data_IF_394978249772
#
_entry.id   IF_394978249772
#
_cell.length_a   1.000
_cell.length_b   1.000
_cell.length_c   1.000
_cell.angle_alpha   90.00
_cell.angle_beta   90.00
_cell.angle_gamma   90.00
#
_symmetry.space_group_name_H-M   'P 1'
#
loop_
_entity.id
_entity.type
_entity.pdbx_description
1 polymer ?
#
# COMPACT_ATOMS: atom_id res chain seq x y z
N UNK A 1 24.23 -11.34 -22.38
CA UNK A 1 24.38 -10.06 -22.28
C UNK A 1 24.45 -9.35 -23.86
N UNK A 2 25.13 -9.61 -24.58
CA UNK A 2 25.31 -8.64 -25.83
C UNK A 2 24.01 -8.76 -26.70
N UNK A 3 23.13 -9.08 -26.40
CA UNK A 3 21.63 -8.97 -26.71
C UNK A 3 20.59 -8.28 -26.37
N UNK A 4 21.17 -8.17 -24.94
CA UNK A 4 19.93 -7.51 -24.53
C UNK A 4 20.22 -5.62 -24.49
N UNK A 5 22.01 -5.35 -24.51
CA UNK A 5 22.75 -4.33 -25.07
C UNK A 5 21.85 -3.79 -26.26
N UNK A 6 21.94 -4.91 -27.03
CA UNK A 6 21.20 -5.10 -28.68
C UNK A 6 20.17 -3.87 -28.22
N UNK A 7 18.57 -4.59 -28.20
CA UNK A 7 17.76 -4.35 -27.53
C UNK A 7 17.46 -3.02 -27.03
N UNK A 8 18.05 -2.92 -25.84
CA UNK A 8 17.97 -1.41 -25.35
C UNK A 8 18.42 -0.71 -26.21
N UNK A 9 19.65 -0.53 -26.72
CA UNK A 9 20.19 0.21 -27.75
C UNK A 9 19.51 0.84 -29.14
N UNK A 10 18.56 -0.33 -29.62
CA UNK A 10 17.81 -0.20 -30.79
C UNK A 10 16.27 0.42 -29.93
N UNK A 11 15.76 -0.07 -28.81
CA UNK A 11 14.47 0.44 -28.70
C UNK A 11 15.26 2.43 -28.42
N UNK A 12 16.18 2.71 -27.90
CA UNK A 12 16.80 3.99 -27.67
C UNK A 12 16.76 4.87 -28.84
N UNK A 13 17.27 4.24 -29.79
CA UNK A 13 17.32 4.97 -30.85
C UNK A 13 16.21 4.84 -31.73
N UNK A 14 15.15 4.07 -31.42
CA UNK A 14 14.05 4.15 -31.93
C UNK A 14 13.18 5.28 -31.62
N UNK A 15 13.11 5.21 -30.33
CA UNK A 15 12.03 6.21 -28.90
C UNK A 15 12.79 7.58 -29.67
N UNK A 16 14.26 7.57 -30.26
CA UNK A 16 14.64 9.19 -30.34
C UNK A 16 14.62 9.67 -31.63
N UNK A 17 14.30 8.87 -32.68
CA UNK A 17 13.79 8.98 -34.12
C UNK A 17 11.94 8.87 -33.96
N UNK A 18 11.33 9.13 -33.48
CA UNK A 18 9.79 9.15 -33.59
C UNK A 18 9.25 10.23 -33.16
N UNK A 19 10.01 11.50 -32.00
CA UNK A 19 9.15 11.88 -31.00
C UNK A 19 9.60 13.47 -31.93
N UNK A 20 9.46 14.52 -32.14
CA UNK A 20 9.07 15.52 -32.32
C UNK A 20 9.94 16.07 -30.97
N UNK A 21 11.20 16.79 -31.28
CA UNK A 21 12.01 17.60 -30.14
C UNK A 21 11.50 18.40 -29.60
N UNK A 22 10.45 18.88 -29.90
CA UNK A 22 9.95 20.11 -29.54
C UNK A 22 8.82 19.96 -28.55
N UNK A 23 8.40 18.73 -27.76
CA UNK A 23 7.29 19.04 -26.73
C UNK A 23 7.89 17.34 -25.83
N UNK A 24 8.79 17.27 -25.91
CA UNK A 24 9.30 16.11 -25.13
C UNK A 24 9.67 17.25 -23.49
N UNK A 25 9.24 16.76 -22.32
CA UNK A 25 9.33 17.49 -21.12
C UNK A 25 9.98 16.26 -20.45
N UNK A 26 11.20 16.40 -19.85
CA UNK A 26 12.14 14.91 -18.76
C UNK A 26 11.33 15.15 -17.92
N UNK A 27 11.08 14.03 -17.01
CA UNK A 27 10.95 14.00 -15.20
C UNK A 27 11.84 12.77 -14.81
N UNK A 28 11.80 13.04 -13.73
CA UNK A 28 12.40 12.84 -12.33
C UNK A 28 11.78 12.51 -11.16
N UNK A 29 12.22 11.61 -10.81
CA UNK A 29 11.54 11.45 -8.92
C UNK A 29 13.09 10.78 -8.30
N UNK A 30 13.02 11.12 -6.82
CA UNK A 30 14.19 10.55 -5.95
C UNK A 30 13.59 10.65 -4.86
N UNK A 31 13.35 9.04 -3.99
CA UNK A 31 12.20 9.24 -2.87
C UNK A 31 13.09 8.50 -1.82
N UNK A 32 14.09 9.31 -0.61
CA UNK A 32 14.72 8.24 -0.10
C UNK A 32 13.93 8.11 1.67
N UNK A 33 13.65 6.79 1.74
CA UNK A 33 13.00 6.13 3.01
C UNK A 33 13.67 5.61 3.95
N UNK A 34 13.48 5.81 5.21
CA UNK A 34 14.75 5.25 6.09
C UNK A 34 13.53 4.84 7.13
N UNK A 35 13.50 3.76 7.87
CA UNK A 35 12.33 2.99 9.00
C UNK A 35 13.34 2.41 10.22
N UNK A 36 13.20 2.70 11.18
CA UNK A 36 14.01 1.91 12.26
C UNK A 36 11.98 1.68 13.50
N UNK A 37 12.34 0.22 13.19
CA UNK A 37 10.70 -0.39 13.75
C UNK A 37 10.96 -1.36 14.52
N UNK A 38 10.93 -1.16 16.05
CA UNK A 38 11.74 -1.75 17.14
C UNK A 38 10.08 -2.51 17.45
N UNK A 39 9.42 -3.37 18.06
CA UNK A 39 8.43 -4.24 18.08
C UNK A 39 8.84 -5.03 19.67
N UNK A 40 8.13 -4.59 20.80
CA UNK A 40 8.25 -5.47 21.87
C UNK A 40 7.14 -5.87 22.23
N UNK A 41 7.71 -7.05 23.52
CA UNK A 41 6.09 -7.70 23.79
C UNK A 41 6.29 -9.04 23.64
N UNK A 42 4.99 -9.73 24.25
CA UNK A 42 4.45 -10.79 24.30
C UNK A 42 3.01 -10.50 23.57
N UNK A 43 3.11 -11.55 22.43
CA UNK A 43 2.33 -11.60 21.50
C UNK A 43 2.07 -12.89 20.17
N UNK A 44 1.36 -13.86 20.23
CA UNK A 44 0.90 -14.74 19.65
C UNK A 44 0.70 -14.73 18.24
N UNK A 45 0.50 -13.70 17.17
CA UNK A 45 -0.05 -13.51 16.32
C UNK A 45 1.44 -12.55 15.56
N UNK A 46 2.26 -11.92 16.37
CA UNK A 46 3.38 -11.59 15.46
C UNK A 46 4.99 -11.36 16.52
N UNK A 47 5.63 -11.79 16.16
CA UNK A 47 7.10 -12.06 16.70
C UNK A 47 7.42 -10.33 16.71
N UNK A 48 7.80 -10.53 18.08
CA UNK A 48 8.88 -8.86 18.62
C UNK A 48 10.16 -9.37 17.60
N UNK A 49 10.45 -7.89 17.36
CA UNK A 49 11.54 -7.74 15.93
C UNK A 49 11.51 -6.43 15.77
N UNK A 50 12.86 -6.25 15.58
CA UNK A 50 13.56 -4.99 14.96
C UNK A 50 13.51 -4.90 13.58
N UNK A 51 13.22 -4.19 13.06
CA UNK A 51 13.67 -3.64 11.72
C UNK A 51 13.92 -2.65 11.42
N UNK A 52 15.51 -2.22 10.96
CA UNK A 52 15.93 -1.07 10.37
C UNK A 52 16.54 -1.33 8.75
N UNK A 53 15.99 -0.21 8.15
CA UNK A 53 16.28 -0.37 6.67
C UNK A 53 16.10 1.08 6.21
N UNK A 54 17.02 0.71 5.08
CA UNK A 54 16.62 2.22 4.23
C UNK A 54 16.32 1.59 2.58
N UNK A 55 15.38 2.47 1.70
CA UNK A 55 15.35 2.59 0.14
C UNK A 55 15.45 3.61 -0.21
N UNK A 56 15.48 3.53 -1.37
CA UNK A 56 15.85 4.55 -2.42
C UNK A 56 15.33 4.03 -3.49
N UNK A 57 13.92 5.22 -4.18
CA UNK A 57 13.47 4.88 -5.49
C UNK A 57 13.85 5.95 -6.10
N UNK A 58 14.25 5.15 -7.52
CA UNK A 58 14.98 6.61 -8.45
C UNK A 58 14.41 6.27 -9.93
N UNK A 59 13.91 7.59 -10.29
CA UNK A 59 13.00 7.26 -11.60
C UNK A 59 13.18 8.18 -12.55
N UNK A 60 13.65 7.99 -13.82
CA UNK A 60 13.64 8.83 -15.08
C UNK A 60 12.67 8.40 -15.74
N UNK A 61 11.87 9.81 -16.34
CA UNK A 61 11.07 9.37 -17.54
C UNK A 61 10.93 10.90 -18.32
N UNK A 62 10.13 10.57 -19.36
CA UNK A 62 9.64 11.60 -20.50
C UNK A 62 7.99 11.69 -20.46
N UNK A 63 7.45 12.70 -19.89
CA UNK A 63 6.36 13.21 -20.60
C UNK A 63 6.42 13.67 -22.14
N UNK A 64 5.49 13.02 -22.81
CA UNK A 64 5.25 13.33 -24.49
C UNK A 64 4.04 13.67 -25.14
N UNK A 65 2.96 13.49 -23.85
CA UNK A 65 2.36 14.90 -24.21
C UNK A 65 1.70 15.07 -22.61
N UNK A 66 0.59 16.48 -22.78
CA UNK A 66 0.01 17.28 -21.70
C UNK A 66 -0.49 15.94 -20.49
N UNK A 67 -0.55 15.21 -20.76
CA UNK A 67 -0.95 13.81 -20.45
C UNK A 67 -0.64 12.56 -19.75
N UNK A 68 -0.22 12.66 -20.54
CA UNK A 68 0.83 11.48 -21.31
C UNK A 68 2.62 11.08 -20.43
N UNK A 69 3.13 10.29 -20.11
CA UNK A 69 4.44 9.62 -19.69
C UNK A 69 4.99 8.63 -19.24
N UNK A 70 5.83 8.20 -19.52
CA UNK A 70 6.57 6.65 -19.60
C UNK A 70 7.75 7.04 -18.17
N UNK A 71 7.88 6.30 -17.31
CA UNK A 71 8.46 6.06 -16.20
C UNK A 71 9.46 4.97 -16.71
N UNK A 72 10.87 5.03 -15.93
CA UNK A 72 11.34 4.04 -15.41
C UNK A 72 12.57 4.06 -14.31
N UNK A 73 12.75 3.07 -13.95
CA UNK A 73 13.69 3.12 -12.60
C UNK A 73 14.05 2.15 -11.68
N UNK A 74 14.40 2.11 -10.54
CA UNK A 74 14.17 1.10 -9.81
C UNK A 74 13.95 1.64 -7.85
N UNK A 75 13.79 0.42 -7.55
CA UNK A 75 13.49 0.68 -6.01
C UNK A 75 14.68 -0.45 -5.06
N UNK A 76 15.59 0.28 -4.74
CA UNK A 76 16.80 -0.06 -3.52
C UNK A 76 16.41 -0.40 -2.46
N UNK A 77 16.09 -1.29 -1.69
CA UNK A 77 16.07 -1.54 -0.06
C UNK A 77 16.95 -2.34 0.46
N UNK A 78 17.47 -1.42 1.35
CA UNK A 78 18.76 -2.16 2.11
C UNK A 78 18.71 -2.23 3.66
N UNK A 79 18.43 -3.49 4.34
CA UNK A 79 18.76 -3.54 5.70
C UNK A 79 19.75 -3.37 6.34
N UNK A 80 19.77 -2.12 7.32
CA UNK A 80 20.96 -1.32 7.58
C UNK A 80 22.10 -2.16 8.42
N UNK A 81 21.73 -3.34 9.47
CA UNK A 81 22.71 -4.09 9.82
C UNK A 81 23.22 -5.15 9.27
N UNK A 82 22.82 -5.34 8.05
CA UNK A 82 22.77 -6.35 6.57
C UNK A 82 24.27 -6.12 5.51
N UNK A 83 24.98 -6.81 5.46
CA UNK A 83 25.65 -6.75 4.26
C UNK A 83 25.00 -6.35 2.67
N UNK A 84 25.60 -5.90 1.84
CA UNK A 84 25.17 -4.97 0.98
C UNK A 84 24.15 -6.21 -0.39
N UNK A 85 24.99 -7.00 -0.11
CA UNK A 85 24.09 -8.42 -0.80
C UNK A 85 23.06 -8.78 -0.54
N UNK A 86 22.09 -8.43 0.97
CA UNK A 86 21.08 -8.56 1.20
C UNK A 86 20.12 -7.53 0.63
N UNK A 87 20.50 -6.72 0.18
CA UNK A 87 19.55 -5.60 -0.76
C UNK A 87 18.77 -6.11 -1.81
N UNK A 88 17.76 -5.94 -1.54
CA UNK A 88 16.72 -6.06 -2.61
C UNK A 88 16.59 -4.76 -3.77
N UNK A 89 17.05 -5.07 -5.34
CA UNK A 89 16.32 -4.28 -6.46
C UNK A 89 15.50 -4.66 -7.42
N UNK A 90 14.29 -3.81 -6.91
CA UNK A 90 12.94 -3.97 -7.95
C UNK A 90 12.55 -2.83 -8.97
N UNK A 91 12.60 -3.44 -10.21
CA UNK A 91 12.25 -2.64 -11.30
C UNK A 91 11.15 -1.94 -11.20
N UNK A 92 11.07 -0.25 -11.68
CA UNK A 92 10.31 0.65 -11.64
C UNK A 92 10.05 1.09 -13.30
N UNK A 93 9.01 0.07 -13.92
CA UNK A 93 8.83 0.68 -15.42
C UNK A 93 7.24 1.03 -15.49
N UNK A 94 6.82 1.89 -15.81
CA UNK A 94 5.44 2.50 -16.13
C UNK A 94 5.05 3.11 -17.33
N UNK A 95 4.00 3.23 -18.19
CA UNK A 95 3.24 4.22 -18.74
C UNK A 95 2.26 5.18 -17.75
N UNK A 96 1.88 6.33 -17.27
CA UNK A 96 1.15 7.22 -16.80
C UNK A 96 0.49 7.95 -17.89
N UNK A 97 -0.57 8.00 -17.81
CA UNK A 97 -2.07 8.88 -18.18
C UNK A 97 -2.52 9.66 -17.01
N UNK A 98 -3.37 11.11 -17.30
CA UNK A 98 -3.32 11.89 -16.06
C UNK A 98 -4.10 12.97 -16.62
N UNK A 99 -5.47 13.03 -16.03
CA UNK A 99 -6.34 13.96 -17.00
C UNK A 99 -6.77 14.83 -15.28
N UNK A 100 -7.56 15.73 -15.81
CA UNK A 100 -7.92 16.67 -14.27
C UNK A 100 -8.61 15.90 -13.25
N UNK A 101 -9.50 15.03 -13.49
CA UNK A 101 -10.15 13.91 -12.97
C UNK A 101 -9.43 12.60 -13.02
N UNK A 102 -9.09 11.86 -13.82
CA UNK A 102 -9.03 10.87 -14.29
C UNK A 102 -7.10 10.26 -14.53
N UNK A 103 -6.61 9.39 -13.81
CA UNK A 103 -5.44 9.02 -13.31
C UNK A 103 -5.23 7.61 -14.37
N UNK A 104 -4.51 6.82 -14.85
CA UNK A 104 -4.28 5.78 -15.44
C UNK A 104 -2.72 4.69 -15.24
N UNK A 105 -2.09 4.01 -14.61
CA UNK A 105 -1.19 3.51 -14.87
C UNK A 105 -0.86 2.07 -14.82
N UNK A 106 0.11 1.49 -16.03
CA UNK A 106 0.36 0.31 -16.36
C UNK A 106 1.56 -0.02 -16.30
N UNK A 107 2.06 -1.02 -15.26
CA UNK A 107 3.50 -1.21 -15.41
C UNK A 107 3.66 -1.59 -14.15
N UNK A 108 4.95 -1.45 -13.74
CA UNK A 108 5.70 -1.54 -12.31
C UNK A 108 5.81 -0.18 -11.78
N UNK A 109 4.41 0.21 -10.89
CA UNK A 109 4.55 1.69 -10.78
C UNK A 109 4.55 1.57 -8.60
N UNK A 110 5.29 2.71 -8.28
CA UNK A 110 5.13 3.18 -6.90
C UNK A 110 3.90 3.48 -6.36
N UNK A 111 3.73 2.38 -5.01
CA UNK A 111 2.46 2.03 -4.38
C UNK A 111 1.97 3.33 -3.99
N UNK A 112 2.69 4.70 -3.85
CA UNK A 112 2.91 5.64 -3.27
C UNK A 112 1.75 6.75 -4.53
N UNK A 113 1.29 6.10 -5.59
CA UNK A 113 0.56 6.78 -6.74
C UNK A 113 -0.71 6.66 -5.72
N UNK A 114 -1.18 5.75 -5.14
CA UNK A 114 -2.42 5.60 -4.41
C UNK A 114 -2.80 6.83 -3.50
N UNK A 115 -3.91 7.20 -3.76
CA UNK A 115 -4.69 8.61 -3.31
C UNK A 115 -4.30 7.88 -1.39
N UNK A 116 -4.71 7.34 -1.12
CA UNK A 116 -4.51 7.04 0.44
C UNK A 116 -3.51 5.61 0.93
N UNK A 117 -3.29 5.21 1.98
CA UNK A 117 -2.78 3.84 2.24
C UNK A 117 -3.46 3.34 2.46
N UNK A 118 -3.63 1.91 2.60
CA UNK A 118 -4.39 0.85 2.89
C UNK A 118 -4.54 0.83 4.04
N UNK A 119 -5.66 0.23 4.51
CA UNK A 119 -5.56 0.35 6.47
C UNK A 119 -4.91 -0.80 6.63
N UNK A 120 -4.62 -1.47 7.87
CA UNK A 120 -3.67 -2.50 8.30
C UNK A 120 -4.59 -3.88 8.29
N UNK A 121 -5.94 -3.93 8.01
CA UNK A 121 -6.58 -5.15 8.17
C UNK A 121 -6.56 -5.81 5.97
N UNK A 122 -6.24 -4.72 5.38
CA UNK A 122 -5.98 -5.16 3.99
C UNK A 122 -4.17 -5.22 3.77
N UNK A 123 -3.08 -4.45 4.26
CA UNK A 123 -1.90 -3.98 4.13
C UNK A 123 -1.12 -3.64 4.93
N UNK A 124 -0.08 -5.00 5.51
CA UNK A 124 0.45 -4.62 6.64
C UNK A 124 1.86 -3.48 6.92
N UNK A 125 1.78 -3.36 8.10
CA UNK A 125 2.91 -2.27 7.39
C UNK A 125 4.51 -2.98 7.58
N UNK A 126 4.97 -4.49 7.07
CA UNK A 126 5.76 -4.91 7.08
C UNK A 126 5.65 -5.07 5.68
N UNK A 127 4.93 -5.21 4.62
CA UNK A 127 4.32 -4.78 3.23
C UNK A 127 4.87 -4.10 3.04
N UNK A 128 3.95 -2.67 3.81
CA UNK A 128 4.60 -1.15 2.95
C UNK A 128 6.20 -1.16 3.09
N UNK A 129 6.44 -1.69 3.86
CA UNK A 129 8.57 -1.66 4.14
C UNK A 129 8.93 -2.36 2.77
N UNK A 130 8.29 -3.26 2.26
CA UNK A 130 9.09 -4.11 1.22
C UNK A 130 8.67 -4.24 -0.03
N UNK A 131 7.13 -3.76 -0.14
CA UNK A 131 6.63 -3.73 -1.59
C UNK A 131 6.32 -2.44 -1.61
N UNK A 132 7.09 -1.99 -2.54
CA UNK A 132 6.86 -0.52 -2.67
C UNK A 132 6.02 -0.24 -3.86
N UNK A 133 5.99 -1.36 -4.77
CA UNK A 133 5.30 -1.12 -5.88
C UNK A 133 4.21 -2.06 -6.14
N UNK A 134 2.92 -1.38 -7.05
CA UNK A 134 2.28 -2.19 -7.35
C UNK A 134 2.48 -2.76 -8.75
N UNK A 135 2.03 -4.20 -9.71
CA UNK A 135 2.56 -4.73 -10.48
C UNK A 135 1.43 -5.16 -11.41
N UNK A 136 0.55 -4.18 -12.40
CA UNK A 136 -0.52 -4.69 -13.35
C UNK A 136 -0.96 -2.97 -13.25
N UNK A 137 -2.28 -2.93 -13.02
CA UNK A 137 -2.74 -1.79 -13.68
C UNK A 137 -3.66 -0.74 -12.56
N UNK A 138 -3.30 0.03 -12.43
CA UNK A 138 -4.30 1.32 -11.26
C UNK A 138 -5.86 2.68 -12.51
N UNK A 139 -6.44 2.62 -12.35
CA UNK A 139 -7.19 3.46 -12.66
C UNK A 139 -7.27 4.51 -11.12
N UNK A 140 -8.10 5.23 -11.78
CA UNK A 140 -7.85 6.05 -10.29
C UNK A 140 -9.10 7.14 -10.71
N UNK A 141 -10.22 7.92 -10.13
CA UNK A 141 -11.25 9.08 -10.38
C UNK A 141 -10.99 9.86 -9.14
N UNK A 142 -10.55 11.53 -9.06
CA UNK A 142 -10.33 12.26 -7.93
C UNK A 142 -11.32 13.00 -8.31
N UNK A 143 -11.93 13.70 -7.43
CA UNK A 143 -12.61 15.43 -7.25
C UNK A 143 -12.59 15.85 -6.35
N UNK A 144 -13.18 17.08 -5.76
CA UNK A 144 -13.60 17.57 -5.20
C UNK A 144 -14.58 17.04 -3.61
N UNK A 145 -15.21 15.98 -4.07
CA UNK A 145 -16.23 15.50 -3.47
C UNK A 145 -16.11 14.41 -3.52
N UNK A 146 -15.19 13.49 -4.27
CA UNK A 146 -14.70 11.39 -4.21
C UNK A 146 -13.69 10.93 -5.13
N UNK A 147 -12.94 10.48 -4.14
CA UNK A 147 -12.32 9.64 -4.97
C UNK A 147 -12.12 8.31 -5.36
N UNK A 148 -11.34 7.82 -6.23
CA UNK A 148 -11.55 6.32 -6.20
C UNK A 148 -10.43 5.83 -6.48
N UNK A 149 -9.41 4.11 -6.01
CA UNK A 149 -8.64 3.66 -6.86
C UNK A 149 -8.78 2.46 -7.20
N UNK A 150 -8.71 1.75 -8.10
CA UNK A 150 -8.89 0.49 -8.47
C UNK A 150 -7.89 -0.05 -9.20
N UNK A 151 -7.65 -1.23 -8.55
CA UNK A 151 -5.96 -1.88 -9.15
C UNK A 151 -6.15 -3.28 -9.31
N UNK A 152 -4.79 -3.74 -10.02
CA UNK A 152 -4.96 -5.02 -9.88
C UNK A 152 -3.25 -4.88 -10.01
N UNK A 153 -2.62 -5.65 -8.54
CA UNK A 153 -1.21 -6.49 -7.97
C UNK A 153 -0.86 -7.76 -8.81
N UNK A 154 -0.27 -7.90 -9.71
CA UNK A 154 -0.08 -9.65 -10.27
C UNK A 154 1.34 -9.89 -8.91
N UNK A 155 1.41 -10.11 -7.97
CA UNK A 155 2.05 -10.41 -6.80
C UNK A 155 3.51 -12.06 -6.96
N UNK A 156 2.79 -12.59 -7.80
CA UNK A 156 3.69 -13.81 -7.99
C UNK A 156 2.99 -14.44 -9.58
N UNK A 157 3.64 -14.36 -10.17
CA UNK A 157 3.24 -15.70 -11.30
C UNK A 157 3.90 -17.60 -10.93
N UNK A 158 2.69 -17.88 -11.61
CA UNK A 158 2.91 -19.38 -11.35
C UNK A 158 3.67 -20.16 -11.98
N UNK A 159 4.73 -20.76 -10.96
CA UNK A 159 5.44 -21.77 -11.58
C UNK A 159 5.37 -23.41 -10.90
N UNK A 160 6.57 -24.19 -11.25
CA UNK A 160 6.45 -25.34 -10.67
C UNK A 160 6.34 -25.69 -8.83
N UNK A 161 6.62 -24.75 -8.25
CA UNK A 161 6.67 -24.37 -6.76
C UNK A 161 6.12 -23.59 -6.64
N UNK A 162 5.90 -22.26 -6.76
CA UNK A 162 5.07 -21.18 -6.71
C UNK A 162 3.44 -20.80 -6.98
N UNK A 163 2.76 -20.78 -6.44
CA UNK A 163 1.02 -20.47 -6.65
C UNK A 163 1.05 -19.18 -7.34
N UNK A 164 0.28 -19.03 -8.41
CA UNK A 164 -0.24 -17.36 -9.06
C UNK A 164 -0.99 -16.68 -7.79
N UNK A 165 -0.76 -15.86 -8.12
CA UNK A 165 -1.23 -14.90 -6.51
C UNK A 165 -1.43 -13.18 -7.38
N UNK A 166 -2.29 -12.75 -7.16
CA UNK A 166 -2.88 -11.53 -7.74
C UNK A 166 -3.69 -10.69 -6.74
N UNK A 167 -3.81 -9.63 -6.42
CA UNK A 167 -4.95 -8.77 -5.86
C UNK A 167 -6.06 -7.81 -6.56
N UNK A 168 -7.14 -7.80 -6.64
CA UNK A 168 -8.28 -6.88 -6.98
C UNK A 168 -8.29 -6.31 -5.81
N UNK A 169 -8.13 -4.87 -6.01
CA UNK A 169 -8.29 -3.98 -4.80
C UNK A 169 -9.12 -2.83 -5.43
N UNK A 170 -10.23 -2.51 -4.52
CA UNK A 170 -10.88 -1.00 -4.57
C UNK A 170 -10.97 -0.60 -3.37
N UNK A 171 -10.46 0.84 -3.02
CA UNK A 171 -10.89 1.73 -2.37
C UNK A 171 -11.00 3.33 -2.84
N UNK A 172 -12.32 3.53 -2.25
CA UNK A 172 -12.96 4.99 -2.50
C UNK A 172 -13.94 5.74 -1.52
N UNK A 173 -14.17 6.77 -1.40
CA UNK A 173 -14.77 7.60 -0.40
C UNK A 173 -15.38 8.89 -1.30
N UNK A 174 -16.51 9.22 -0.78
CA UNK A 174 -17.42 10.35 -1.35
C UNK A 174 -18.03 11.13 -0.19
N UNK A 175 -17.66 12.38 -0.02
CA UNK A 175 -18.01 13.71 0.81
C UNK A 175 -18.53 14.52 0.14
N UNK A 176 -19.98 14.93 0.29
CA UNK A 176 -20.66 16.17 0.08
C UNK A 176 -20.02 17.38 0.40
N UNK A 177 -20.24 18.38 -0.52
CA UNK A 177 -20.05 19.30 -0.69
C UNK A 177 -20.44 20.16 0.64
N UNK A 178 -19.54 20.77 1.82
CA UNK A 178 -19.63 21.19 3.05
C UNK A 178 -20.29 20.24 3.97
N UNK A 179 -20.16 19.03 3.61
CA UNK A 179 -20.63 17.63 5.00
C UNK A 179 -19.38 17.92 5.71
N UNK A 180 -20.21 17.49 6.88
CA UNK A 180 -19.26 16.35 7.95
C UNK A 180 -19.20 15.26 7.54
N UNK A 181 -20.38 15.00 6.90
CA UNK A 181 -20.50 13.31 6.77
C UNK A 181 -19.88 12.89 5.41
N UNK A 182 -19.54 11.92 5.67
CA UNK A 182 -19.03 10.82 4.50
C UNK A 182 -18.96 9.45 4.40
N UNK A 183 -19.10 8.32 3.31
CA UNK A 183 -19.54 7.14 2.88
C UNK A 183 -18.02 6.49 2.03
N UNK A 184 -17.76 5.79 2.72
CA UNK A 184 -16.75 4.76 1.77
C UNK A 184 -16.70 3.48 1.88
N UNK A 185 -15.50 2.73 1.42
CA UNK A 185 -15.35 1.35 1.31
C UNK A 185 -14.34 0.92 1.09
N UNK A 186 -14.01 -0.04 1.38
CA UNK A 186 -12.79 -1.14 0.54
C UNK A 186 -12.83 -2.32 0.16
N UNK A 187 -13.00 -2.75 -0.54
CA UNK A 187 -12.84 -4.00 -1.15
C UNK A 187 -11.53 -4.36 -1.21
N UNK A 188 -10.78 -5.92 -1.17
CA UNK A 188 -9.59 -6.56 -1.56
C UNK A 188 -10.41 -8.26 -1.98
N UNK A 189 -9.98 -8.42 -3.04
CA UNK A 189 -10.07 -10.28 -3.72
C UNK A 189 -8.33 -10.19 -3.78
N UNK A 190 -8.23 -11.51 -2.87
CA UNK A 190 -6.73 -12.53 -3.15
C UNK A 190 -7.14 -13.61 -3.74
N UNK A 191 -6.54 -13.93 -5.32
CA UNK A 191 -6.84 -15.06 -6.03
C UNK A 191 -5.53 -15.89 -5.68
N UNK A 192 -5.82 -16.87 -5.43
CA UNK A 192 -4.62 -17.55 -4.65
C UNK A 192 -4.59 -18.86 -5.36
N UNK A 193 -4.40 -18.95 -6.46
CA UNK A 193 -4.78 -20.14 -7.46
C UNK A 193 -3.76 -21.62 -7.06
N UNK A 194 -3.33 -22.39 -8.08
CA UNK A 194 -2.24 -23.71 -7.59
C UNK A 194 -1.06 -23.26 -8.66
N UNK A 195 -0.04 -24.00 -8.43
CA UNK A 195 1.66 -24.30 -8.85
C UNK A 195 0.99 -24.83 -10.10
N UNK A 196 1.93 -25.09 -11.44
CA UNK A 196 1.60 -25.60 -12.58
C UNK A 196 1.66 -27.25 -12.42
N UNK A 197 2.35 -27.78 -11.44
CA UNK A 197 2.20 -29.05 -11.23
C UNK A 197 1.66 -29.75 -9.85
N UNK A 198 0.00 -28.99 -9.47
CA UNK A 198 -0.40 -29.08 -8.43
C UNK A 198 -0.39 -30.36 -8.43
N UNK A 199 -0.52 -30.53 -6.75
CA UNK A 199 -0.76 -31.80 -6.35
C UNK A 199 -2.41 -32.32 -6.29
N UNK A 200 -2.89 -33.27 -5.92
CA UNK A 200 -4.59 -32.99 -5.62
C UNK A 200 -5.48 -32.73 -4.57
N UNK A 201 -4.54 -32.77 -3.42
CA UNK A 201 -4.61 -32.15 -2.30
C UNK A 201 -4.45 -30.26 -2.19
N UNK A 202 -3.90 -30.24 -3.51
CA UNK A 202 -4.02 -28.37 -3.56
C UNK A 202 -5.13 -27.47 -4.22
N UNK A 203 -6.14 -27.01 -3.39
CA UNK A 203 -7.13 -26.29 -4.43
C UNK A 203 -6.81 -24.82 -4.28
N UNK A 204 -7.26 -24.61 -4.97
CA UNK A 204 -7.59 -22.69 -5.21
C UNK A 204 -8.50 -22.09 -4.37
N UNK A 205 -7.83 -21.32 -3.27
CA UNK A 205 -9.02 -20.07 -2.62
C UNK A 205 -9.02 -19.10 -2.79
N UNK A 206 -10.63 -18.99 -3.03
CA UNK A 206 -11.56 -17.74 -3.22
C UNK A 206 -11.18 -16.98 -1.60
N UNK A 207 -10.93 -15.78 -1.69
CA UNK A 207 -10.52 -14.78 -0.41
C UNK A 207 -11.02 -13.33 -0.70
N UNK A 208 -12.28 -12.81 -0.42
CA UNK A 208 -11.97 -11.68 -0.16
C UNK A 208 -12.27 -10.86 1.10
N UNK A 209 -11.70 -9.18 1.42
CA UNK A 209 -12.04 -8.71 2.26
C UNK A 209 -12.72 -7.60 2.07
N UNK A 210 -13.99 -6.92 2.96
CA UNK A 210 -14.73 -6.16 2.51
C UNK A 210 -15.23 -4.73 3.68
N UNK A 211 -15.30 -3.75 3.72
CA UNK A 211 -15.30 -2.51 4.69
C UNK A 211 -15.88 -1.67 3.88
N UNK A 212 -17.19 -1.59 4.11
CA UNK A 212 -18.14 -0.62 4.42
C UNK A 212 -18.53 0.44 5.23
N UNK A 213 -17.98 1.43 5.15
CA UNK A 213 -17.75 2.60 6.23
C UNK A 213 -18.74 4.17 6.19
N UNK A 214 -18.97 4.30 7.38
CA UNK A 214 -19.48 5.63 7.11
C UNK A 214 -18.87 6.31 8.42
N UNK A 215 -18.76 8.10 7.96
CA UNK A 215 -17.92 8.52 8.63
C UNK A 215 -18.35 10.51 9.19
N UNK A 216 -17.69 10.80 9.97
CA UNK A 216 -17.66 12.16 10.41
C UNK A 216 -16.14 13.16 10.27
N UNK A 217 -16.09 14.23 9.71
CA UNK A 217 -15.10 15.13 9.07
C UNK A 217 -15.50 16.66 10.13
N UNK A 218 -15.06 16.49 11.11
CA UNK A 218 -14.97 17.89 11.77
C UNK A 218 -14.03 18.67 11.68
N UNK A 219 -12.63 18.09 11.00
CA UNK A 219 -11.71 19.03 11.12
C UNK A 219 -12.00 20.73 10.78
N UNK A 220 -13.13 21.28 10.00
CA UNK A 220 -13.65 22.16 9.81
C UNK A 220 -14.26 22.56 10.99
N UNK A 221 -14.80 22.12 11.94
CA UNK A 221 -15.41 22.58 13.50
C UNK A 221 -14.93 22.29 14.60
N UNK A 222 -13.76 21.99 14.43
CA UNK A 222 -12.21 22.27 15.34
C UNK A 222 -11.35 23.01 15.40
N UNK A 223 -10.12 23.07 16.11
CA UNK A 223 -9.10 23.89 15.91
C UNK A 223 -8.22 22.87 15.89
N UNK A 224 -8.37 21.74 15.46
CA UNK A 224 -7.59 20.56 15.04
C UNK A 224 -7.31 20.58 13.45
N UNK A 225 -6.29 20.01 13.00
CA UNK A 225 -6.16 20.32 11.89
C UNK A 225 -7.14 19.18 10.75
N UNK A 226 -7.21 17.78 11.69
CA UNK A 226 -7.67 16.82 10.99
C UNK A 226 -8.29 16.34 12.39
N UNK A 227 -10.06 15.61 12.46
CA UNK A 227 -10.56 14.80 12.97
C UNK A 227 -11.25 14.26 12.55
N UNK A 228 -11.29 13.09 12.11
CA UNK A 228 -12.26 12.33 11.30
C UNK A 228 -12.66 11.04 12.34
N UNK A 229 -13.76 10.59 12.27
CA UNK A 229 -14.67 9.51 13.21
C UNK A 229 -14.79 8.25 11.29
N UNK A 230 -14.37 6.86 11.49
CA UNK A 230 -15.21 6.23 10.23
C UNK A 230 -15.77 4.95 11.26
N UNK A 231 -16.94 4.57 10.86
CA UNK A 231 -17.54 3.45 11.34
C UNK A 231 -18.08 2.65 10.14
N UNK A 232 -17.69 1.08 10.57
CA UNK A 232 -18.46 0.32 9.36
C UNK A 232 -18.42 -1.32 9.68
N UNK A 233 -18.64 -1.63 9.35
CA UNK A 233 -18.84 -3.22 9.16
C UNK A 233 -16.97 -3.91 8.19
N UNK A 234 -16.66 -4.65 8.86
CA UNK A 234 -15.47 -5.79 8.36
C UNK A 234 -15.56 -7.03 8.06
N UNK A 235 -15.60 -7.51 7.22
CA UNK A 235 -16.15 -9.05 6.42
C UNK A 235 -15.33 -9.79 5.93
N UNK A 236 -14.84 -10.90 6.26
CA UNK A 236 -13.85 -11.80 4.88
C UNK A 236 -14.99 -12.66 4.68
N UNK A 237 -15.29 -12.88 3.27
CA UNK A 237 -15.75 -14.28 2.55
C UNK A 237 -14.77 -14.94 1.82
N UNK A 238 -14.86 -16.50 2.68
CA UNK A 238 -13.29 -17.07 2.13
C UNK A 238 -14.03 -18.64 1.63
N UNK A 239 -13.53 -19.17 0.96
CA UNK A 239 -13.55 -20.77 0.90
C UNK A 239 -12.15 -21.25 -0.45
N UNK A 240 -12.08 -22.37 0.55
CA UNK A 240 -11.17 -23.49 0.15
C UNK A 240 -11.64 -24.14 -0.65
N UNK A 241 -11.66 -24.11 -2.17
CA UNK A 241 -12.48 -25.19 -3.28
C UNK A 241 -12.19 -26.79 -2.95
N UNK A 242 -11.56 -27.18 -2.21
CA UNK A 242 -11.62 -28.10 -1.29
C UNK A 242 -13.07 -29.03 -1.38
N UNK A 243 -12.85 -30.10 -1.97
CA UNK A 243 -14.47 -30.73 -2.06
C UNK A 243 -15.22 -30.94 -0.11
N UNK A 244 -16.33 -30.43 -0.13
CA UNK A 244 -16.97 -30.67 1.07
C UNK A 244 -16.48 -29.27 1.98
N UNK A 245 -15.82 -28.10 1.38
CA UNK A 245 -15.68 -26.96 2.05
C UNK A 245 -16.64 -26.29 1.88
N UNK A 246 -17.42 -25.30 2.85
CA UNK A 246 -18.32 -24.34 2.75
C UNK A 246 -17.67 -22.50 2.93
N UNK A 247 -18.59 -22.08 2.62
CA UNK A 247 -17.94 -20.45 2.99
C UNK A 247 -17.85 -20.17 4.11
N UNK A 248 -16.52 -19.51 4.58
CA UNK A 248 -16.37 -19.06 5.83
C UNK A 248 -16.33 -17.32 5.92
N UNK A 249 -17.46 -16.75 6.32
CA UNK A 249 -18.09 -15.71 6.44
C UNK A 249 -18.01 -14.94 7.62
N UNK A 250 -16.65 -14.81 8.43
CA UNK A 250 -16.60 -13.97 9.53
C UNK A 250 -16.92 -12.48 9.15
N UNK A 251 -17.60 -11.61 10.01
CA UNK A 251 -17.71 -10.16 10.12
C UNK A 251 -17.77 -9.93 11.58
N UNK A 252 -17.04 -8.54 11.85
CA UNK A 252 -17.50 -7.74 12.73
C UNK A 252 -17.34 -5.60 12.94
N UNK A 253 -17.67 -5.39 13.62
CA UNK A 253 -17.84 -4.03 13.63
C UNK A 253 -15.93 -3.32 13.42
N UNK A 254 -16.13 -2.23 12.72
CA UNK A 254 -14.69 -1.55 12.80
C UNK A 254 -14.78 -0.04 12.93
N UNK A 255 -14.06 0.54 13.85
CA UNK A 255 -13.88 2.00 13.93
C UNK A 255 -12.84 2.77 13.71
N UNK A 256 -12.62 3.72 13.41
CA UNK A 256 -11.45 4.24 13.01
C UNK A 256 -11.62 5.80 13.27
N UNK A 257 -10.75 6.13 14.31
CA UNK A 257 -10.36 7.91 14.32
C UNK A 257 -8.89 8.24 14.11
N UNK A 258 -9.05 9.19 13.38
CA UNK A 258 -7.51 9.80 13.25
C UNK A 258 -8.13 11.46 14.09
N UNK A 259 -7.19 11.67 14.49
CA UNK A 259 -6.66 13.40 15.12
C UNK A 259 -5.29 13.72 14.84
N UNK A 260 -5.12 15.03 14.43
CA UNK A 260 -4.35 15.63 14.07
C UNK A 260 -4.02 17.41 15.11
N UNK A 261 -2.64 17.44 15.00
CA UNK A 261 -2.71 19.30 15.63
C UNK A 261 -1.27 19.23 15.92
N UNK A 262 -1.44 20.41 14.87
CA UNK A 262 0.02 20.59 14.43
C UNK A 262 1.11 19.84 13.80
N UNK A 263 1.76 19.37 14.53
CA UNK A 263 3.15 18.48 14.41
C UNK A 263 2.61 16.61 15.28
N UNK A 264 1.48 16.73 16.32
CA UNK A 264 0.91 15.75 16.68
C UNK A 264 -0.24 15.02 16.11
N UNK A 265 -0.23 14.19 15.96
CA UNK A 265 -1.14 13.32 15.49
C UNK A 265 -1.84 12.26 16.07
N UNK A 266 -3.13 11.67 16.39
CA UNK A 266 -3.18 9.82 17.17
C UNK A 266 -4.07 9.39 15.83
N UNK A 267 -3.71 8.10 15.55
CA UNK A 267 -5.05 7.31 15.07
C UNK A 267 -4.87 6.25 15.96
N UNK A 268 -6.35 5.74 15.95
CA UNK A 268 -6.80 4.39 16.52
C UNK A 268 -7.79 4.49 15.99
N UNK A 269 -7.45 2.44 15.57
CA UNK A 269 -8.30 1.36 14.83
C UNK A 269 -8.82 0.39 15.47
N UNK A 270 -9.74 0.21 15.85
CA UNK A 270 -10.60 -0.51 16.20
C UNK A 270 -11.28 -1.61 15.59
N UNK A 271 -11.62 -3.17 16.44
CA UNK A 271 -12.07 -4.54 15.52
C UNK A 271 -12.80 -5.75 16.46
N UNK A 272 -14.05 -5.42 16.40
CA UNK A 272 -14.13 -6.85 17.31
C UNK A 272 -15.47 -7.50 16.38
N UNK A 273 -15.45 -8.94 16.26
CA UNK A 273 -16.31 -9.74 15.59
C UNK A 273 -15.63 -11.43 15.05
N UNK A 274 -16.08 -11.60 14.27
CA UNK A 274 -15.45 -12.82 14.02
C UNK A 274 -13.75 -13.04 13.83
N UNK A 275 -12.79 -13.90 13.65
CA UNK A 275 -11.73 -13.90 13.03
C UNK A 275 -11.59 -13.67 11.89
N UNK A 276 -11.20 -12.81 11.35
CA UNK A 276 -11.42 -12.18 9.79
C UNK A 276 -10.29 -13.30 8.66
N UNK A 277 -9.15 -13.83 9.24
CA UNK A 277 -8.50 -14.76 8.75
C UNK A 277 -8.60 -16.14 9.20
N UNK A 278 -9.23 -16.67 8.70
CA UNK A 278 -10.01 -18.28 9.25
C UNK A 278 -9.26 -19.18 8.61
N UNK A 279 -8.27 -19.18 7.68
CA UNK A 279 -7.16 -20.22 7.50
C UNK A 279 -5.60 -19.11 7.37
N UNK A 280 -5.42 -18.78 8.42
CA UNK A 280 -4.25 -18.00 8.35
C UNK A 280 -3.14 -19.25 8.58
N UNK A 281 -3.47 -20.48 9.65
CA UNK A 281 -2.46 -21.07 10.05
C UNK A 281 -1.99 -21.95 9.03
N UNK A 282 -3.02 -22.24 7.65
CA UNK A 282 -2.46 -23.14 6.61
C UNK A 282 -1.88 -21.84 5.58
N UNK A 283 -2.66 -20.79 5.09
CA UNK A 283 -1.73 -19.89 3.87
C UNK A 283 -1.01 -18.96 4.82
N UNK A 284 -0.84 -18.49 5.71
CA UNK A 284 -0.30 -17.64 6.21
C UNK A 284 -0.19 -16.03 5.36
N UNK A 285 0.90 -15.13 5.23
CA UNK A 285 0.96 -13.94 4.64
C UNK A 285 0.66 -14.41 3.16
N UNK A 286 1.37 -15.52 2.74
CA UNK A 286 0.96 -15.68 1.53
C UNK A 286 -0.45 -15.32 0.67
N UNK A 287 -1.54 -15.82 1.33
CA UNK A 287 -2.70 -15.27 1.30
C UNK A 287 -3.57 -14.23 1.89
N UNK A 288 -3.09 -13.57 3.49
CA UNK A 288 -3.74 -12.71 3.95
C UNK A 288 -2.46 -11.94 4.11
N UNK A 289 -2.82 -10.30 3.39
CA UNK A 289 -1.55 -9.35 2.99
C UNK A 289 -2.09 -8.39 4.58
N UNK A 290 -3.06 -8.21 5.19
CA UNK A 290 -3.50 -7.44 6.25
C UNK A 290 -2.44 -7.63 7.88
N UNK A 291 -2.28 -7.24 8.57
CA UNK A 291 -1.87 -7.02 10.08
C UNK A 291 -2.36 -8.49 10.80
N UNK A 292 -1.48 -9.45 10.89
CA UNK A 292 -1.99 -10.94 11.43
C UNK A 292 -2.86 -11.03 12.88
N UNK A 293 -3.03 -9.40 13.34
CA UNK A 293 -3.72 -9.58 14.89
C UNK A 293 -5.73 -9.59 14.25
N UNK A 294 -5.66 -9.25 12.69
CA UNK A 294 -6.71 -9.81 12.40
C UNK A 294 -7.41 -11.02 12.72
N UNK A 295 -6.56 -12.03 12.86
CA UNK A 295 -6.80 -13.34 13.64
C UNK A 295 -8.11 -13.44 14.52
N UNK A 296 -7.68 -12.38 15.57
CA UNK A 296 -8.22 -12.16 16.65
C UNK A 296 -9.55 -12.27 16.83
N UNK A 297 -10.40 -12.42 17.72
CA UNK A 297 -11.82 -11.17 17.59
C UNK A 297 -11.85 -9.74 18.14
N UNK A 298 -10.99 -9.73 18.60
CA UNK A 298 -10.66 -7.95 19.05
C UNK A 298 -9.68 -7.71 18.85
N UNK A 299 -9.12 -6.70 18.00
CA UNK A 299 -8.20 -6.13 17.71
C UNK A 299 -8.18 -4.00 17.69
N UNK A 300 -7.52 -3.67 18.80
CA UNK A 300 -6.83 -2.43 18.92
C UNK A 300 -5.60 -2.10 18.85
N UNK A 301 -5.67 -1.23 17.54
CA UNK A 301 -4.41 -0.45 17.55
C UNK A 301 -4.54 1.05 17.87
N UNK A 302 -3.60 1.43 18.45
CA UNK A 302 -3.30 2.96 18.94
C UNK A 302 -1.78 3.60 18.33
N UNK A 303 -2.34 4.53 17.17
CA UNK A 303 -0.69 5.27 17.26
C UNK A 303 -0.83 6.61 17.26
N UNK A 304 0.46 7.02 18.04
CA UNK A 304 0.42 8.05 18.60
C UNK A 304 1.81 8.67 17.77
N UNK A 305 1.33 9.74 17.15
CA UNK A 305 2.95 10.36 16.21
C UNK A 305 3.57 11.73 16.28
N UNK A 306 4.59 11.96 16.12
CA UNK A 306 4.92 13.24 16.16
C UNK A 306 5.60 13.44 14.99
N UNK A 307 5.49 14.75 13.96
CA UNK A 307 6.37 15.23 12.50
C UNK A 307 7.47 16.07 13.40
N UNK A 308 8.33 15.44 13.49
CA UNK A 308 9.83 16.39 13.92
C UNK A 308 10.11 17.64 13.00
N UNK A 309 9.84 16.93 12.02
CA UNK A 309 10.10 17.90 10.60
C UNK A 309 8.95 17.43 10.01
N UNK A 310 8.35 18.03 8.90
CA UNK A 310 7.84 18.09 8.06
C UNK A 310 7.41 19.53 6.95
N UNK A 311 7.89 19.13 6.00
CA UNK A 311 7.45 20.35 5.03
C UNK A 311 7.69 19.53 3.47
N UNK A 312 7.61 20.58 2.17
CA UNK A 312 7.22 19.56 1.29
C UNK A 312 8.13 18.74 0.74
N UNK A 313 9.30 18.65 0.79
CA UNK A 313 10.61 17.19 0.92
C UNK A 313 11.00 16.71 1.82
N UNK A 314 10.50 16.78 3.00
CA UNK A 314 11.00 16.40 4.30
C UNK A 314 10.13 16.04 5.49
N UNK A 315 9.66 14.17 5.55
CA UNK A 315 8.73 13.94 6.72
C UNK A 315 9.78 13.24 7.11
N UNK A 316 10.00 14.04 8.69
CA UNK A 316 10.34 13.12 10.03
C UNK A 316 9.50 12.87 10.77
N UNK A 317 8.83 11.56 10.90
CA UNK A 317 7.86 11.42 12.36
C UNK A 317 8.90 10.18 13.23
N UNK A 318 7.87 10.59 14.34
CA UNK A 318 8.16 9.47 15.34
C UNK A 318 7.11 9.03 15.52
N UNK A 319 7.13 7.49 16.21
CA UNK A 319 5.96 7.04 16.39
C UNK A 319 5.95 6.23 17.89
N UNK A 320 4.92 5.94 18.53
CA UNK A 320 4.35 4.73 19.22
C UNK A 320 3.29 4.26 19.17
N UNK A 321 3.56 3.10 18.66
CA UNK A 321 1.48 2.12 18.61
C UNK A 321 1.74 1.05 19.45
N UNK A 322 0.32 1.06 19.84
CA UNK A 322 -0.05 0.18 20.96
C UNK A 322 -0.94 -0.89 19.71
N UNK A 323 -0.07 -2.21 20.05
CA UNK A 323 -1.33 -3.44 19.49
C UNK A 323 -2.14 -4.04 20.68
N UNK A 324 -3.19 -4.32 20.61
CA UNK A 324 -3.61 -5.38 21.68
C UNK A 324 -4.49 -6.21 20.98
N UNK A 325 -4.53 -7.28 21.01
CA UNK A 325 -5.09 -8.44 20.63
C UNK A 325 -5.96 -9.56 21.44
N UNK A 326 -6.92 -9.30 21.73
CA UNK A 326 -7.06 -10.38 23.17
C UNK A 326 -6.46 -10.58 23.93
N UNK A 327 -5.46 -11.33 24.93
CA UNK A 327 -4.90 -11.49 25.77
C UNK A 327 -3.33 -11.25 25.31
N UNK A 328 -2.96 -10.47 24.07
CA UNK A 328 -1.40 -10.24 24.08
C UNK A 328 -1.45 -8.61 23.43
N UNK A 329 -0.17 -8.27 23.88
CA UNK A 329 0.03 -6.60 23.62
C UNK A 329 1.98 -6.71 23.07
N UNK A 330 1.56 -5.87 21.99
CA UNK A 330 3.38 -5.42 21.68
C UNK A 330 2.54 -4.08 20.99
N UNK A 331 4.23 -3.31 21.46
CA UNK A 331 4.29 -2.14 21.44
C UNK A 331 5.39 -1.73 20.50
N UNK A 332 5.40 -1.02 19.36
CA UNK A 332 6.23 -0.15 18.27
C UNK A 332 6.66 0.78 18.50
N UNK A 333 8.08 1.21 18.50
CA UNK A 333 9.07 2.83 18.68
C UNK A 333 9.52 2.59 17.52
N UNK A 334 8.46 3.77 17.01
CA UNK A 334 9.52 3.99 15.16
C UNK A 334 9.90 5.24 14.84
N UNK A 335 11.07 5.52 14.25
CA UNK A 335 11.26 6.51 13.76
C UNK A 335 11.62 6.13 12.31
N UNK A 336 10.79 7.10 11.15
CA UNK A 336 10.90 6.92 9.84
C UNK A 336 11.55 8.51 9.36
N UNK A 337 11.75 8.67 8.39
CA UNK A 337 12.33 9.35 7.53
C UNK A 337 11.95 9.33 6.01
N UNK A 338 11.22 10.22 5.61
CA UNK A 338 10.94 10.57 3.71
C UNK A 338 11.69 11.33 3.30
N UNK A 339 12.60 11.72 2.30
CA UNK A 339 13.38 12.79 1.86
C UNK A 339 12.04 12.07 -0.17
N UNK A 340 11.44 13.47 -0.66
CA UNK A 340 10.99 13.63 -1.60
C UNK A 340 11.14 14.47 -2.49
N UNK A 341 12.00 14.40 -3.47
CA UNK A 341 12.34 15.25 -4.54
C UNK A 341 11.58 14.78 -6.05
N UNK A 342 11.07 15.40 -6.57
CA UNK A 342 10.79 15.72 -8.07
C UNK A 342 10.81 16.59 -8.70
N UNK A 343 10.40 16.68 -10.09
CA UNK A 343 10.37 17.34 -10.92
C UNK A 343 9.63 18.80 -10.67
N UNK A 344 8.69 18.43 -10.11
CA UNK A 344 7.16 19.26 -10.17
C UNK A 344 7.70 20.03 -8.46
N UNK A 345 8.50 19.73 -7.58
CA UNK A 345 8.43 20.31 -6.05
C UNK A 345 9.82 21.05 -6.14
N UNK A 346 10.85 20.71 -7.60
CA UNK A 346 12.26 21.47 -7.65
C UNK A 346 11.80 22.56 -8.82
N UNK A 347 10.92 23.03 -8.79
CA UNK A 347 10.72 24.11 -10.17
C UNK A 347 11.58 24.85 -9.64
N UNK A 348 12.69 25.69 -10.19
CA UNK A 348 13.32 27.03 -10.16
C UNK A 348 12.24 28.16 -9.98
N UNK A 349 11.99 28.98 -9.86
CA UNK A 349 10.86 30.09 -9.94
C UNK A 349 12.22 30.72 -11.31
N UNK A 350 12.37 30.74 -12.38
CA UNK A 350 12.99 31.78 -13.01
C UNK A 350 12.61 33.30 -13.10
#
# INVERSE_FOLDING_TARGET
MKSIQRIIAIIFSVVWAILPLAAVEPTWSFDFGSVFDNREGDNKYAEAKTFFFTNLAVEGGIKFTKHDRISAGAVWNQPVANDIDDATVRPIVYYRHSERLWGLSLGMFPRTQLREQLPGFLWSDSLTYFQHNIRGALVQYHSDKAFIDFYLDWRQRQTETKREQFNIVFHGEWRPRASTFLVGGHLMMNHYALTKNAPDDMHIVDNFMVNPYVGLDFSRHTSLDSLVVKAGALATVERNRANGSGWKTPVGGWVELLGEWKWLGLKNSFYAGGRLMPSYGEFGASLYQGEPYYQSKFYNRTDVYAHIVLNKWVDLQASLDFNIAQSSFIFYQRLSVRVLLDWTNLKFKK
#
